data_IF_166879639769
#
_entry.id   IF_166879639769
#
_cell.length_a   1.000
_cell.length_b   1.000
_cell.length_c   1.000
_cell.angle_alpha   90.00
_cell.angle_beta   90.00
_cell.angle_gamma   90.00
#
_symmetry.space_group_name_H-M   'P 1'
#
loop_
_entity.id
_entity.type
_entity.pdbx_description
1 polymer ?
#
# COMPACT_ATOMS: atom_id res chain seq x y z
N UNK A 1 17.05 5.46 2.77
CA UNK A 1 16.34 4.11 2.26
C UNK A 1 15.44 3.64 1.20
N UNK A 2 15.71 2.24 1.18
CA UNK A 2 15.09 1.66 -0.10
C UNK A 2 13.60 1.10 0.55
N UNK A 3 12.72 1.44 -0.45
CA UNK A 3 11.27 0.52 -0.44
C UNK A 3 10.76 -0.82 -0.13
N UNK A 4 11.74 -1.47 0.48
CA UNK A 4 11.56 -2.88 0.92
C UNK A 4 11.48 -2.91 2.37
N UNK A 5 10.24 -2.02 2.87
CA UNK A 5 10.25 -1.70 4.55
C UNK A 5 10.38 -3.25 5.30
N UNK A 6 9.95 -4.42 4.91
CA UNK A 6 9.26 -5.30 5.12
C UNK A 6 8.11 -5.26 5.93
N UNK A 7 6.98 -6.15 6.60
CA UNK A 7 6.02 -6.00 7.14
C UNK A 7 5.62 -4.90 8.61
N UNK A 8 4.43 -5.02 9.25
CA UNK A 8 4.00 -3.81 10.02
C UNK A 8 4.94 -4.05 11.33
N UNK A 9 5.39 -4.92 11.81
CA UNK A 9 6.15 -5.28 12.74
C UNK A 9 7.74 -4.67 12.83
N UNK A 10 8.01 -4.24 11.52
CA UNK A 10 9.06 -3.66 11.37
C UNK A 10 9.39 -2.19 11.41
N UNK A 11 10.01 -1.25 12.02
CA UNK A 11 10.06 0.34 11.71
C UNK A 11 9.68 0.62 10.44
N UNK A 12 10.66 -0.14 9.46
CA UNK A 12 11.09 0.54 7.88
C UNK A 12 9.53 0.13 7.30
N UNK A 13 8.54 -0.16 7.31
CA UNK A 13 7.19 -0.68 7.20
C UNK A 13 6.49 0.30 6.12
N UNK A 14 6.84 1.69 6.91
CA UNK A 14 6.12 3.05 6.29
C UNK A 14 7.12 3.66 4.87
N UNK A 15 8.47 2.62 4.82
CA UNK A 15 9.03 3.08 3.48
C UNK A 15 8.45 1.90 2.18
N UNK A 16 7.92 1.01 2.34
CA UNK A 16 7.20 0.40 1.52
C UNK A 16 6.49 1.30 0.47
N UNK A 17 6.03 0.77 -1.01
CA UNK A 17 5.25 1.84 -1.80
C UNK A 17 3.93 2.03 -1.00
N UNK A 18 3.77 2.85 -1.22
CA UNK A 18 1.98 3.25 -0.56
C UNK A 18 1.21 3.92 -2.05
N UNK A 19 -0.36 3.20 -2.34
CA UNK A 19 -1.13 3.80 -3.04
C UNK A 19 -2.57 4.18 -2.24
N UNK A 20 -2.97 5.00 -2.33
CA UNK A 20 -4.37 5.65 -2.39
C UNK A 20 -5.79 5.06 -2.57
N UNK A 21 -6.45 4.57 -2.37
CA UNK A 21 -7.76 4.08 -3.19
C UNK A 21 -8.49 4.83 -2.71
N UNK A 22 -9.73 5.60 -3.40
CA UNK A 22 -10.59 6.41 -2.92
C UNK A 22 -12.10 5.90 -3.50
N UNK A 23 -12.77 5.18 -2.92
CA UNK A 23 -14.58 4.82 -3.07
C UNK A 23 -15.36 6.33 -3.49
N UNK A 24 -15.98 6.22 -4.60
CA UNK A 24 -17.29 6.82 -4.90
C UNK A 24 -17.92 6.87 -4.45
N UNK A 25 -18.45 5.60 -3.85
CA UNK A 25 -19.64 5.37 -3.26
C UNK A 25 -19.22 4.07 -2.67
N UNK A 26 -20.27 4.06 -1.59
CA UNK A 26 -19.97 2.49 -0.76
C UNK A 26 -19.88 1.14 -1.40
N UNK A 27 -18.97 0.57 -1.57
CA UNK A 27 -19.12 -0.86 -3.09
C UNK A 27 -18.16 -1.60 -1.90
N UNK A 28 -18.30 -3.47 -2.30
CA UNK A 28 -16.67 -3.93 -2.73
C UNK A 28 -16.00 -3.96 -3.85
N UNK A 29 -14.98 -4.01 -3.21
CA UNK A 29 -13.39 -4.21 -3.63
C UNK A 29 -12.93 -5.46 -3.33
N UNK A 30 -11.99 -5.39 -4.89
CA UNK A 30 -10.86 -6.44 -4.45
C UNK A 30 -9.38 -6.29 -4.39
N UNK A 31 -8.67 -5.89 -4.12
CA UNK A 31 -7.29 -5.51 -4.16
C UNK A 31 -6.10 -6.98 -4.31
N UNK A 32 -5.89 -7.09 -5.31
CA UNK A 32 -5.11 -7.96 -6.19
C UNK A 32 -3.79 -7.56 -5.75
N UNK A 33 -2.80 -8.15 -5.64
CA UNK A 33 -1.09 -8.14 -5.36
C UNK A 33 -0.39 -9.43 -6.23
N UNK A 34 0.28 -9.01 -7.38
CA UNK A 34 0.75 -9.85 -7.88
C UNK A 34 2.72 -9.74 -8.31
N UNK A 35 3.12 -10.61 -7.81
CA UNK A 35 4.76 -10.92 -8.41
C UNK A 35 4.84 -12.27 -9.13
N UNK A 36 6.33 -11.98 -9.82
CA UNK A 36 6.41 -12.84 -10.73
C UNK A 36 7.94 -14.12 -10.69
N UNK A 37 7.97 -15.15 -10.52
CA UNK A 37 9.30 -15.43 -10.20
C UNK A 37 10.38 -15.14 -11.38
N UNK A 38 11.74 -14.90 -10.65
CA UNK A 38 12.86 -14.37 -11.80
C UNK A 38 13.27 -15.85 -12.79
N UNK A 39 13.25 -16.75 -12.18
CA UNK A 39 13.92 -17.87 -12.78
C UNK A 39 12.59 -18.84 -13.59
N UNK A 40 11.43 -18.86 -12.67
CA UNK A 40 10.60 -19.70 -12.85
C UNK A 40 10.41 -20.51 -12.02
N UNK A 41 11.09 -20.60 -10.97
CA UNK A 41 10.85 -21.55 -9.86
C UNK A 41 10.17 -20.26 -8.60
N UNK A 42 9.29 -21.50 -8.15
CA UNK A 42 8.84 -20.96 -6.55
C UNK A 42 9.46 -20.92 -5.79
N UNK A 43 10.28 -21.32 -5.42
CA UNK A 43 11.31 -21.16 -4.71
C UNK A 43 11.90 -19.37 -4.41
N UNK A 44 11.87 -18.35 -6.31
CA UNK A 44 12.33 -16.75 -5.61
C UNK A 44 11.28 -16.28 -5.20
N UNK A 45 10.06 -16.93 -4.67
CA UNK A 45 8.89 -16.00 -4.46
C UNK A 45 9.27 -15.61 -3.12
N UNK A 46 8.90 -14.26 -3.05
CA UNK A 46 8.93 -13.54 -1.90
C UNK A 46 7.78 -13.85 -1.07
N UNK A 47 8.31 -13.90 0.29
CA UNK A 47 6.65 -14.07 1.22
C UNK A 47 6.19 -12.47 1.49
N UNK A 48 4.93 -12.19 0.93
CA UNK A 48 4.47 -10.92 0.77
C UNK A 48 2.87 -10.51 1.25
N UNK A 49 2.11 -10.14 1.44
CA UNK A 49 0.96 -9.51 2.44
C UNK A 49 0.97 -7.92 1.34
N UNK A 50 -0.46 -7.54 1.79
CA UNK A 50 -1.06 -6.52 1.67
C UNK A 50 -1.58 -6.04 2.51
N UNK A 51 -1.51 -4.79 3.19
CA UNK A 51 -1.86 -4.12 4.11
C UNK A 51 -2.82 -2.73 3.74
N UNK A 52 -4.25 -2.85 3.99
CA UNK A 52 -5.19 -2.08 3.71
C UNK A 52 -5.18 -0.84 5.60
N UNK A 53 -4.77 0.27 4.83
CA UNK A 53 -4.80 1.30 6.09
C UNK A 53 -5.65 2.51 6.31
N UNK A 54 -6.48 3.18 6.88
CA UNK A 54 -6.52 4.50 6.74
C UNK A 54 -5.51 5.72 7.54
N UNK A 55 -5.16 6.40 6.84
CA UNK A 55 -4.37 7.34 7.54
C UNK A 55 -5.11 9.05 7.03
N UNK A 56 -4.14 10.06 7.43
CA UNK A 56 -4.12 11.60 7.00
C UNK A 56 -3.34 11.51 5.44
N UNK A 57 -3.77 12.01 4.66
CA UNK A 57 -2.87 12.99 3.27
C UNK A 57 -1.33 12.64 3.87
N UNK A 58 -0.52 12.62 3.42
CA UNK A 58 0.66 12.87 3.88
C UNK A 58 1.78 12.77 5.40
N UNK A 59 0.54 11.88 6.05
CA UNK A 59 1.05 11.54 7.81
C UNK A 59 2.18 10.03 7.48
N UNK A 60 3.29 10.18 7.80
CA UNK A 60 3.84 8.64 7.79
C UNK A 60 2.91 7.50 8.73
N UNK A 61 3.73 6.36 8.04
CA UNK A 61 3.63 5.38 8.75
C UNK A 61 4.23 4.61 10.26
N UNK A 62 4.09 4.29 11.08
CA UNK A 62 5.30 4.12 12.11
C UNK A 62 5.25 2.87 12.59
N UNK A 63 6.00 2.33 13.04
CA UNK A 63 5.61 0.62 13.92
C UNK A 63 5.47 0.93 15.59
N UNK A 64 4.89 0.34 16.14
CA UNK A 64 3.98 -0.96 15.16
C UNK A 64 2.72 0.08 15.22
N UNK A 65 2.04 -0.81 14.11
CA UNK A 65 0.75 -0.47 13.78
C UNK A 65 -0.66 -0.87 14.70
N UNK A 66 -0.98 0.56 14.12
CA UNK A 66 -2.48 0.60 14.87
C UNK A 66 -3.45 -0.19 14.32
N UNK A 67 -3.99 -1.08 15.55
CA UNK A 67 -4.99 -1.52 14.86
C UNK A 67 -6.32 -1.04 14.67
N UNK A 68 -6.69 0.58 14.80
CA UNK A 68 -7.59 1.52 15.01
C UNK A 68 -7.69 1.98 13.11
N UNK A 69 -5.98 1.46 12.55
CA UNK A 69 -6.24 1.93 11.38
C UNK A 69 -5.92 1.08 10.15
N UNK A 70 -6.24 -0.25 10.74
CA UNK A 70 -6.06 -1.24 10.14
C UNK A 70 -7.47 -1.62 9.40
N UNK A 71 -7.70 -1.84 7.99
CA UNK A 71 -9.01 -2.17 7.82
C UNK A 71 -9.29 -3.74 7.13
N UNK A 72 -7.93 -3.75 6.31
CA UNK A 72 -7.85 -5.59 5.70
C UNK A 72 -6.81 -5.58 5.28
N UNK A 73 -5.90 -6.72 5.83
CA UNK A 73 -4.60 -7.51 5.35
C UNK A 73 -4.94 -8.74 4.96
N UNK A 74 -3.82 -9.51 4.41
CA UNK A 74 -3.91 -10.69 4.01
C UNK A 74 -2.64 -11.87 4.62
N UNK A 75 -2.33 -12.78 4.95
CA UNK A 75 -1.28 -13.69 5.28
C UNK A 75 -0.05 -13.45 4.37
N UNK A 76 1.03 -13.70 4.85
CA UNK A 76 1.77 -13.69 4.52
C UNK A 76 2.38 -15.08 3.90
N UNK A 77 2.64 -15.02 2.94
CA UNK A 77 2.66 -16.29 2.03
C UNK A 77 3.80 -15.67 0.91
N UNK A 78 4.47 -17.36 0.17
CA UNK A 78 5.25 -17.21 -0.94
C UNK A 78 4.23 -18.01 -2.35
N UNK A 79 3.92 -16.75 -2.60
CA UNK A 79 2.76 -17.36 -3.65
C UNK A 79 2.89 -16.03 -4.79
N UNK A 80 2.29 -16.93 -6.26
CA UNK A 80 2.34 -15.72 -7.78
C UNK A 80 1.62 -14.68 -7.34
N UNK A 81 0.21 -14.65 -6.76
CA UNK A 81 -0.86 -13.53 -6.62
C UNK A 81 -0.99 -13.72 -4.97
N UNK A 82 -1.98 -12.65 -4.25
CA UNK A 82 -3.21 -12.66 -3.42
C UNK A 82 -4.23 -11.63 -4.00
N UNK A 83 -4.96 -11.66 -2.91
CA UNK A 83 -6.26 -10.76 -2.91
C UNK A 83 -6.74 -10.51 -1.66
N UNK A 84 -7.30 -9.38 -1.78
CA UNK A 84 -8.02 -9.16 -0.36
C UNK A 84 -9.04 -8.43 -0.79
N UNK A 85 -10.63 -9.47 -0.65
CA UNK A 85 -11.83 -8.67 -0.56
C UNK A 85 -12.46 -8.02 0.46
N UNK A 86 -13.01 -6.54 0.36
CA UNK A 86 -13.44 -5.63 1.44
C UNK A 86 -14.56 -4.55 0.32
N UNK A 87 -15.49 -4.21 1.56
CA UNK A 87 -16.54 -3.44 1.64
C UNK A 87 -15.56 -2.11 2.16
N UNK A 88 -15.66 -0.85 1.19
CA UNK A 88 -15.63 0.04 1.53
C UNK A 88 -16.37 1.79 1.28
N UNK A 89 -16.36 2.21 1.84
CA UNK A 89 -17.44 3.60 2.17
C UNK A 89 -16.44 5.04 1.56
N UNK A 90 -16.64 6.00 0.74
CA UNK A 90 -16.02 7.27 1.07
C UNK A 90 -15.66 7.69 2.07
N UNK A 91 -14.80 8.43 2.53
CA UNK A 91 -13.94 8.72 3.62
C UNK A 91 -14.24 10.05 4.01
N UNK A 92 -14.73 10.54 5.04
CA UNK A 92 -14.44 12.00 5.71
C UNK A 92 -13.32 12.48 4.99
N UNK A 93 -13.54 14.25 4.31
CA UNK A 93 -12.23 15.00 3.89
C UNK A 93 -11.17 14.85 4.67
N UNK A 94 -9.73 14.61 4.65
CA UNK A 94 -9.06 14.48 5.41
C UNK A 94 -8.61 12.91 5.82
N UNK A 95 -8.57 11.99 5.55
CA UNK A 95 -8.65 10.47 5.29
C UNK A 95 -8.38 9.45 4.66
N UNK A 96 -7.56 8.87 4.15
CA UNK A 96 -7.40 8.37 3.00
C UNK A 96 -7.24 6.55 3.26
N UNK A 97 -7.76 5.93 2.56
CA UNK A 97 -7.24 4.41 2.61
C UNK A 97 -6.04 4.52 1.68
N UNK A 98 -5.05 3.82 2.31
CA UNK A 98 -3.82 3.32 1.68
C UNK A 98 -3.42 1.73 1.53
N UNK A 99 -3.49 1.27 0.54
CA UNK A 99 -2.75 0.18 0.30
C UNK A 99 -1.47 0.19 0.21
N UNK A 100 -1.17 -1.26 1.21
CA UNK A 100 0.30 -1.08 1.38
C UNK A 100 0.87 -2.66 0.62
N UNK A 101 1.19 -2.84 -0.37
CA UNK A 101 2.09 -4.16 -0.33
C UNK A 101 3.68 -4.04 0.30
N UNK A 102 3.70 -5.22 0.88
CA UNK A 102 5.10 -5.38 1.29
C UNK A 102 5.48 -7.25 1.78
N UNK A 103 6.91 -6.47 1.41
CA UNK A 103 7.45 -8.45 1.86
C UNK A 103 7.17 -8.93 3.28
N UNK A 104 7.36 -9.97 3.92
CA UNK A 104 7.19 -10.97 5.41
C UNK A 104 8.86 -9.90 6.16
N UNK A 105 9.76 -9.66 5.61
CA UNK A 105 10.96 -9.26 5.87
C UNK A 105 11.52 -7.98 5.60
N UNK A 106 12.27 -7.11 5.82
CA UNK A 106 13.20 -5.75 4.98
C UNK A 106 13.94 -6.26 4.51
N UNK A 107 14.11 -5.36 3.32
CA UNK A 107 15.38 -5.32 2.41
C UNK A 107 15.12 -6.74 1.43
N UNK A 108 13.94 -7.07 1.17
CA UNK A 108 13.34 -8.04 0.13
C UNK A 108 13.39 -7.37 -1.31
N UNK A 109 13.98 -7.43 -2.75
CA UNK A 109 13.32 -6.87 -3.90
C UNK A 109 12.68 -7.22 -4.68
N UNK A 110 11.55 -7.04 -5.24
CA UNK A 110 11.16 -7.56 -6.17
C UNK A 110 10.14 -7.10 -7.27
N UNK A 111 9.79 -7.32 -8.40
CA UNK A 111 8.71 -6.30 -8.82
C UNK A 111 7.38 -6.68 -8.59
N UNK A 112 6.80 -6.50 -8.27
CA UNK A 112 5.12 -6.72 -8.22
C UNK A 112 4.30 -5.68 -9.27
N UNK A 113 2.66 -6.24 -9.23
CA UNK A 113 2.02 -5.33 -9.57
C UNK A 113 0.43 -5.45 -8.59
N UNK A 114 0.00 -4.38 -8.54
CA UNK A 114 -1.34 -4.06 -7.78
C UNK A 114 -2.63 -3.58 -8.53
N UNK A 115 -3.21 -4.49 -8.21
CA UNK A 115 -4.59 -4.46 -9.53
C UNK A 115 -6.19 -3.72 -8.36
N UNK A 116 -6.53 -3.25 -8.76
CA UNK A 116 -7.48 -2.83 -7.81
C UNK A 116 -8.64 -2.81 -8.63
N UNK A 117 -9.78 -3.92 -8.27
CA UNK A 117 -11.51 -3.71 -8.73
C UNK A 117 -12.39 -3.78 -8.46
N UNK A 118 -13.38 -3.25 -8.92
CA UNK A 118 -15.07 -3.41 -7.99
C UNK A 118 -15.96 -3.28 -9.18
N UNK A 119 -16.96 -4.39 -9.11
CA UNK A 119 -17.88 -4.09 -10.31
C UNK A 119 -19.33 -3.07 -9.79
N UNK A 120 -19.15 -2.81 -8.77
CA UNK A 120 -20.01 -2.23 -7.84
C UNK A 120 -19.53 -0.28 -7.89
N UNK A 121 -18.13 -0.26 -8.21
CA UNK A 121 -17.74 1.32 -8.60
C UNK A 121 -16.93 1.44 -9.77
N UNK A 122 -17.36 1.89 -10.70
CA UNK A 122 -16.50 2.02 -12.02
C UNK A 122 -15.60 3.59 -11.91
N UNK A 123 -16.17 3.92 -10.49
CA UNK A 123 -15.56 5.69 -10.20
C UNK A 123 -14.52 5.87 -9.52
N UNK A 124 -14.30 4.80 -9.23
CA UNK A 124 -13.09 5.19 -7.91
C UNK A 124 -11.86 5.46 -8.86
N UNK A 125 -10.91 5.86 -7.63
CA UNK A 125 -9.42 6.35 -7.35
C UNK A 125 -8.65 5.50 -7.21
N UNK A 126 -7.68 5.18 -7.77
CA UNK A 126 -6.25 4.46 -7.56
C UNK A 126 -4.88 4.87 -7.98
N UNK A 127 -4.35 5.32 -7.27
CA UNK A 127 -2.60 5.93 -7.42
C UNK A 127 -1.39 6.39 -6.80
N UNK A 128 -0.91 6.02 -6.90
CA UNK A 128 0.43 6.20 -6.31
C UNK A 128 0.66 7.27 -5.01
N UNK A 129 0.37 6.83 -3.47
CA UNK A 129 0.99 7.84 -2.54
C UNK A 129 1.58 8.92 -2.68
N UNK A 130 1.28 10.29 -3.08
CA UNK A 130 2.46 11.22 -3.20
C UNK A 130 3.31 11.69 -1.49
N UNK A 131 4.77 10.67 -1.81
CA UNK A 131 5.63 11.20 -0.60
C UNK A 131 5.65 12.62 -0.08
N UNK A 132 5.55 12.60 1.34
CA UNK A 132 5.72 14.20 1.89
C UNK A 132 6.98 14.85 0.88
N UNK A 133 6.10 15.46 0.33
CA UNK A 133 6.62 17.06 -0.48
C UNK A 133 7.76 17.62 0.46
N UNK A 134 8.99 17.53 0.78
CA UNK A 134 10.27 18.37 1.21
C UNK A 134 9.10 19.91 1.10
N UNK A 135 8.89 20.62 2.03
CA UNK A 135 8.82 21.72 1.66
C UNK A 135 9.93 22.49 0.71
N UNK A 136 9.33 22.86 -0.63
CA UNK A 136 10.45 23.88 -1.47
C UNK A 136 10.96 25.02 -0.58
N UNK A 137 11.98 24.68 -0.74
CA UNK A 137 12.77 26.30 -0.27
C UNK A 137 12.76 27.00 -1.52
N UNK A 138 11.57 28.23 -1.24
CA UNK A 138 11.66 29.06 -2.01
C UNK A 138 13.09 29.96 -1.94
N UNK A 139 13.73 29.69 -3.22
CA UNK A 139 14.59 30.45 -3.51
C UNK A 139 14.61 32.13 -3.66
N UNK A 140 14.52 33.03 -2.91
CA UNK A 140 13.79 34.30 -2.78
C UNK A 140 15.13 34.82 -3.64
N UNK A 141 15.07 35.70 -4.38
CA UNK A 141 16.23 36.01 -5.35
C UNK A 141 16.66 37.02 -4.51
N UNK A 142 18.41 36.84 -5.04
CA UNK A 142 19.30 38.43 -4.81
C UNK A 142 18.70 39.21 -5.73
N UNK A 143 18.67 40.33 -5.55
CA UNK A 143 18.65 41.68 -6.16
C UNK A 143 20.04 42.20 -6.12
#
# INVERSE_FOLDING_TARGET
PGLAGGCPKHETYGANPQYVLKPSFPASFTIEVSQRSATGDRSDLLAFGVVLLTNKPGAPFKAPLSKKKLVAKTSYKAVESMSVDVTLEPLAAGTDYVVLPCTFDPEQYGTFTVTVSSDEDSSFTFSPREAPRAPRASVAGAV
#
